data_IF_217378231545
#
_entry.id   IF_217378231545
#
_cell.length_a   1.000
_cell.length_b   1.000
_cell.length_c   1.000
_cell.angle_alpha   90.00
_cell.angle_beta   90.00
_cell.angle_gamma   90.00
#
_symmetry.space_group_name_H-M   'P 1'
#
loop_
_entity.id
_entity.type
_entity.pdbx_description
1 polymer ?
#
# COMPACT_ATOMS: atom_id res chain seq x y z
N UNK A 1 -5.64 5.45 -3.42
CA UNK A 1 -4.61 4.83 -2.19
C UNK A 1 -5.26 4.85 -0.68
N UNK A 2 -5.11 4.22 -0.20
CA UNK A 2 -5.21 3.85 0.95
C UNK A 2 -4.13 3.81 2.25
N UNK A 3 -4.73 3.88 3.43
CA UNK A 3 -3.89 3.44 4.53
C UNK A 3 -3.99 2.60 5.54
N UNK A 4 -3.31 1.57 5.60
CA UNK A 4 -3.82 0.54 6.24
C UNK A 4 -2.96 0.55 8.09
N UNK A 5 -3.54 1.22 8.76
CA UNK A 5 -3.66 1.64 10.01
C UNK A 5 -2.92 0.51 10.99
N UNK A 6 -3.49 -0.61 10.41
CA UNK A 6 -2.99 -2.08 11.32
C UNK A 6 -1.39 -2.66 10.42
N UNK A 7 -0.61 -1.97 9.55
CA UNK A 7 0.17 -2.58 8.41
C UNK A 7 1.51 -2.42 9.70
N UNK A 8 1.39 -1.39 10.56
CA UNK A 8 2.97 -1.40 11.20
C UNK A 8 3.00 -2.79 12.14
N UNK A 9 2.07 -3.06 12.71
CA UNK A 9 1.54 -4.87 13.53
C UNK A 9 2.35 -5.43 12.50
N UNK A 10 2.04 -5.78 11.78
CA UNK A 10 2.52 -6.45 10.18
C UNK A 10 3.67 -6.33 9.68
N UNK A 11 4.17 -5.57 9.99
CA UNK A 11 6.12 -4.97 9.45
C UNK A 11 7.03 -5.90 10.30
N UNK A 12 6.28 -5.60 11.91
CA UNK A 12 7.14 -6.44 12.79
C UNK A 12 7.15 -8.04 12.88
N UNK A 13 5.51 -8.70 12.57
CA UNK A 13 5.13 -9.95 12.90
C UNK A 13 5.31 -11.02 11.63
N UNK A 14 5.50 -10.36 10.57
CA UNK A 14 6.03 -10.80 9.30
C UNK A 14 5.17 -11.59 7.83
N UNK A 15 4.38 -10.44 8.29
CA UNK A 15 2.83 -10.46 7.22
C UNK A 15 2.84 -12.15 6.12
N UNK A 16 2.15 -11.73 5.49
CA UNK A 16 1.65 -13.37 4.72
C UNK A 16 2.99 -13.29 3.45
N UNK A 17 4.11 -12.71 3.61
CA UNK A 17 4.93 -12.80 2.89
C UNK A 17 6.33 -13.90 3.30
N UNK A 18 5.90 -14.31 4.94
CA UNK A 18 6.44 -15.11 5.61
C UNK A 18 8.25 -14.43 6.15
N UNK A 19 8.13 -13.15 6.16
CA UNK A 19 9.59 -12.36 6.99
C UNK A 19 9.42 -12.51 7.93
N UNK A 20 10.56 -12.84 9.08
CA UNK A 20 10.58 -12.80 10.46
C UNK A 20 10.61 -11.47 10.96
N UNK A 21 11.26 -10.52 10.21
CA UNK A 21 10.70 -9.26 10.88
C UNK A 21 11.11 -8.35 9.41
N UNK A 22 10.16 -7.54 9.60
CA UNK A 22 10.57 -6.87 7.87
C UNK A 22 11.45 -5.52 8.06
N UNK A 23 11.26 -5.38 8.90
CA UNK A 23 12.13 -3.77 10.43
C UNK A 23 13.99 -4.69 10.20
N UNK A 24 14.15 -5.64 10.54
CA UNK A 24 15.46 -6.31 10.56
C UNK A 24 15.80 -6.96 9.18
N UNK A 25 15.07 -7.23 8.14
CA UNK A 25 15.02 -7.34 6.77
C UNK A 25 15.33 -6.03 5.88
N UNK A 26 15.44 -5.41 6.47
CA UNK A 26 15.75 -3.89 5.52
C UNK A 26 14.56 -3.18 5.07
N UNK A 27 13.71 -3.67 4.83
CA UNK A 27 12.63 -2.88 3.92
C UNK A 27 12.08 -1.85 4.42
N UNK A 28 12.13 -1.52 6.05
CA UNK A 28 12.12 -0.73 6.61
C UNK A 28 10.58 -0.06 7.04
N UNK A 29 10.03 1.24 7.06
CA UNK A 29 8.52 1.39 7.59
C UNK A 29 7.47 1.81 5.97
N UNK A 30 8.43 1.82 4.76
CA UNK A 30 7.64 1.52 3.52
C UNK A 30 7.66 0.74 3.15
N UNK A 31 6.19 0.39 3.04
CA UNK A 31 5.00 -1.13 3.26
C UNK A 31 4.18 -0.78 3.04
N UNK A 32 3.65 -2.01 2.36
CA UNK A 32 2.30 -2.24 1.57
C UNK A 32 2.09 -3.20 1.26
N UNK A 33 0.65 -3.96 1.26
CA UNK A 33 0.07 -4.88 1.44
C UNK A 33 -0.67 -4.62 0.07
N UNK A 34 -0.87 -5.86 -0.96
CA UNK A 34 -1.25 -6.15 -2.17
C UNK A 34 -2.69 -6.71 -1.99
N UNK A 35 -3.33 -6.47 -3.30
CA UNK A 35 -4.73 -7.13 -3.32
C UNK A 35 -4.34 -8.67 -4.14
N UNK A 36 -5.49 -9.19 -4.20
CA UNK A 36 -5.42 -10.84 -4.83
C UNK A 36 -4.45 -10.59 -5.97
N UNK A 37 -5.03 -9.52 -7.08
CA UNK A 37 -4.59 -9.25 -8.57
C UNK A 37 -3.16 -9.04 -8.36
N UNK A 38 -2.59 -7.92 -7.54
CA UNK A 38 -1.13 -8.44 -7.74
C UNK A 38 -0.19 -8.85 -6.39
N UNK A 39 -1.16 -9.96 -5.34
CA UNK A 39 0.00 -10.48 -4.49
C UNK A 39 1.06 -11.79 -5.56
N UNK A 40 -0.16 -12.26 -6.61
CA UNK A 40 -0.05 -13.31 -7.36
C UNK A 40 0.09 -14.44 -6.67
N UNK A 41 -0.53 -14.93 -5.36
CA UNK A 41 0.10 -16.24 -4.77
C UNK A 41 1.61 -16.11 -4.09
N UNK A 42 2.53 -14.81 -4.24
CA UNK A 42 3.29 -14.55 -2.92
C UNK A 42 4.83 -14.38 -4.56
N UNK A 43 4.29 -14.18 -5.26
CA UNK A 43 5.44 -13.78 -6.58
C UNK A 43 5.39 -12.32 -6.08
N UNK A 44 4.91 -11.72 -5.69
CA UNK A 44 4.86 -10.18 -5.52
C UNK A 44 5.98 -9.73 -4.31
N UNK A 45 5.85 -10.55 -3.34
CA UNK A 45 6.65 -10.00 -2.28
C UNK A 45 8.04 -10.10 -2.25
N UNK A 46 8.72 -8.96 -1.31
CA UNK A 46 9.85 -8.20 -1.52
C UNK A 46 9.65 -7.23 -3.19
N UNK A 47 8.99 -7.51 -3.42
CA UNK A 47 8.81 -5.88 -4.94
C UNK A 47 8.87 -4.80 -4.23
N UNK A 48 9.66 -3.85 -4.99
CA UNK A 48 9.40 -2.12 -4.58
C UNK A 48 8.62 -1.81 -5.42
N UNK A 49 7.68 -1.06 -5.23
CA UNK A 49 6.60 0.10 -6.14
C UNK A 49 7.24 1.26 -6.13
N UNK A 50 7.84 1.95 -6.68
CA UNK A 50 7.61 3.67 -6.56
C UNK A 50 5.91 4.44 -7.00
N UNK A 51 4.89 4.79 -5.94
CA UNK A 51 4.27 5.55 -5.69
C UNK A 51 4.07 6.84 -5.72
N UNK A 52 3.34 7.37 -6.38
CA UNK A 52 3.00 9.37 -6.81
C UNK A 52 1.52 9.40 -6.52
N UNK A 53 1.02 10.32 -5.58
CA UNK A 53 -0.41 10.80 -5.73
C UNK A 53 -0.40 11.51 -6.92
N UNK A 54 -1.97 11.36 -7.33
CA UNK A 54 -2.42 11.71 -8.25
C UNK A 54 -3.25 13.09 -8.36
N UNK A 55 -2.16 13.74 -8.41
CA UNK A 55 -2.31 15.11 -8.14
C UNK A 55 -3.43 16.02 -9.33
N UNK A 56 -3.65 15.19 -10.26
CA UNK A 56 -4.58 15.54 -11.37
C UNK A 56 -6.16 15.59 -10.93
N UNK A 57 -6.48 14.30 -10.02
CA UNK A 57 -7.59 14.10 -9.25
C UNK A 57 -7.77 14.37 -7.66
N UNK A 58 -6.45 14.74 -7.57
CA UNK A 58 -6.50 14.93 -5.65
C UNK A 58 -5.63 15.97 -5.56
N UNK A 59 -5.16 17.48 -6.23
CA UNK A 59 -4.60 18.19 -5.91
C UNK A 59 -4.44 18.55 -4.31
N UNK A 60 -5.57 18.75 -3.83
CA UNK A 60 -5.66 19.66 -2.33
C UNK A 60 -5.39 18.35 -1.18
N UNK A 61 -4.87 17.12 -1.65
CA UNK A 61 -4.16 16.20 -0.38
C UNK A 61 -2.95 15.41 -1.12
N UNK A 62 -2.37 15.60 -2.34
CA UNK A 62 -1.40 15.20 -3.01
C UNK A 62 -0.75 15.88 -2.47
N UNK A 63 1.03 15.70 -2.30
CA UNK A 63 1.63 16.38 -1.80
C UNK A 63 2.78 16.70 -3.56
N UNK A 64 2.49 17.52 -3.67
CA UNK A 64 3.63 17.88 -5.17
C UNK A 64 5.03 17.31 -5.07
N UNK A 65 5.10 16.41 -6.41
CA UNK A 65 6.11 16.13 -6.91
C UNK A 65 7.18 14.94 -5.81
N UNK A 66 6.71 14.71 -4.85
CA UNK A 66 6.64 13.04 -3.79
C UNK A 66 6.83 12.18 -5.02
N UNK A 67 7.25 11.27 -4.33
CA UNK A 67 7.34 10.08 -4.77
C UNK A 67 7.61 8.78 -3.18
N UNK A 68 7.09 7.78 -3.24
CA UNK A 68 7.63 7.28 -2.29
C UNK A 68 8.19 5.76 -2.41
N UNK A 69 8.94 4.90 -2.67
CA UNK A 69 9.23 3.64 -2.54
C UNK A 69 8.44 2.33 -1.60
N UNK A 70 7.58 2.11 -1.99
CA UNK A 70 6.92 0.93 -0.87
C UNK A 70 7.31 -0.69 -1.27
N UNK A 71 7.56 -0.90 -0.43
CA UNK A 71 7.70 -2.89 -0.40
C UNK A 71 6.39 -3.51 -0.21
N UNK A 72 6.08 -5.02 -1.05
CA UNK A 72 5.63 -5.25 -0.88
C UNK A 72 5.81 -6.73 0.44
N UNK A 73 4.61 -6.54 1.33
CA UNK A 73 5.13 -7.22 2.24
C UNK A 73 4.09 -8.22 2.46
N UNK A 74 3.01 -7.69 2.16
CA UNK A 74 1.39 -8.60 3.22
C UNK A 74 0.58 -8.56 1.70
N UNK A 75 -0.06 -9.15 2.42
CA UNK A 75 -1.21 -9.45 1.47
C UNK A 75 -2.71 -8.65 2.06
N UNK A 76 -3.54 -7.87 1.52
CA UNK A 76 -4.62 -7.43 1.82
C UNK A 76 -5.85 -8.35 1.01
N UNK A 77 -6.73 -8.78 2.05
CA UNK A 77 -7.47 -9.98 2.02
C UNK A 77 -8.80 -9.15 1.65
N UNK A 78 -9.47 -9.62 -0.08
CA UNK A 78 -10.53 -9.62 -0.68
C UNK A 78 -11.99 -9.49 0.53
N UNK A 79 -12.70 -8.26 1.13
CA UNK A 79 -13.98 -8.75 1.69
C UNK A 79 -15.07 -8.79 1.04
N UNK A 80 -15.29 -9.42 -0.80
CA UNK A 80 -16.35 -9.44 -1.25
C UNK A 80 -17.80 -8.82 -0.85
N UNK A 81 -17.40 -7.61 -0.61
CA UNK A 81 -18.55 -6.69 -0.87
C UNK A 81 -17.93 -5.41 -1.28
N UNK A 82 -17.42 -5.10 -2.47
CA UNK A 82 -16.84 -4.36 -2.98
C UNK A 82 -15.63 -3.21 -3.00
N UNK A 83 -14.94 -3.90 -1.41
CA UNK A 83 -13.86 -3.59 -1.44
C UNK A 83 -12.91 -3.28 -1.88
N UNK A 84 -11.73 -2.39 -1.61
CA UNK A 84 -10.19 -2.16 -2.74
C UNK A 84 -9.50 -3.02 -2.85
N UNK A 85 -9.88 -4.14 -2.10
CA UNK A 85 -9.05 -5.39 -2.51
C UNK A 85 -9.50 -6.06 -3.08
N UNK A 86 -10.77 -6.20 -3.56
CA UNK A 86 -11.54 -7.19 -3.66
C UNK A 86 -10.88 -7.21 -5.74
N UNK A 87 -11.20 -8.99 -5.90
CA UNK A 87 -10.61 -8.86 -7.49
C UNK A 87 -12.02 -7.80 -8.34
N UNK A 88 -11.93 -6.96 -9.87
CA UNK A 88 -10.88 -6.95 -10.21
C UNK A 88 -9.60 -6.06 -9.84
N UNK A 89 -9.60 -5.17 -8.67
CA UNK A 89 -8.86 -3.98 -8.86
C UNK A 89 -7.05 -4.57 -7.95
N UNK A 90 -6.60 -3.59 -8.59
CA UNK A 90 -5.27 -3.73 -8.34
C UNK A 90 -4.81 -2.37 -7.36
N UNK A 91 -4.92 -2.95 -6.00
CA UNK A 91 -5.19 -2.23 -4.86
C UNK A 91 -3.74 -2.76 -4.13
N UNK A 92 -2.88 -1.38 -3.41
CA UNK A 92 -1.31 -1.15 -2.54
C UNK A 92 -2.27 -0.16 -1.46
N UNK A 93 -2.38 -1.01 0.06
CA UNK A 93 -2.91 -0.45 1.11
C UNK A 93 -1.72 -0.59 1.95
N UNK A 94 -1.02 1.14 1.67
CA UNK A 94 0.11 1.64 2.60
C UNK A 94 0.57 1.99 4.04
N UNK A 95 1.81 1.48 4.07
CA UNK A 95 1.99 2.31 5.86
C UNK A 95 1.71 3.77 5.70
N UNK A 96 1.00 3.88 6.90
CA UNK A 96 1.03 5.37 7.32
C UNK A 96 2.34 6.26 6.99
N UNK A 97 3.60 5.73 7.32
CA UNK A 97 4.54 6.71 7.16
C UNK A 97 5.14 6.78 5.50
N UNK A 98 4.92 5.53 4.84
CA UNK A 98 5.09 5.99 3.10
C UNK A 98 3.47 6.88 2.87
N UNK A 99 2.29 6.63 2.63
CA UNK A 99 1.67 7.69 2.45
C UNK A 99 1.53 9.43 2.76
N UNK A 100 2.45 9.70 3.70
CA UNK A 100 2.19 10.64 4.19
C UNK A 100 3.46 11.54 3.81
N UNK A 101 3.93 10.62 2.98
CA UNK A 101 5.33 11.25 2.13
C UNK A 101 5.03 11.44 0.51
N UNK A 102 3.50 11.40 -0.01
CA UNK A 102 3.07 11.70 -1.04
C UNK A 102 1.97 11.99 -0.56
N UNK A 103 0.84 12.41 0.38
CA UNK A 103 -0.31 12.55 0.50
C UNK A 103 -0.20 13.17 2.13
N UNK A 104 -1.63 13.91 2.09
CA UNK A 104 -1.73 13.92 3.92
C UNK A 104 -2.78 13.29 4.30
N UNK A 105 -2.13 13.16 5.83
CA UNK A 105 -2.74 11.84 6.44
C UNK A 105 -4.22 12.76 6.86
N UNK A 106 -5.56 11.44 6.85
CA UNK A 106 -6.82 12.03 7.03
C UNK A 106 -7.57 12.18 5.41
N UNK A 107 -6.90 11.90 4.35
CA UNK A 107 -7.16 11.77 2.66
C UNK A 107 -6.99 9.81 2.61
N UNK A 108 -7.26 9.14 3.07
CA UNK A 108 -6.85 7.87 3.32
C UNK A 108 -8.25 7.21 2.34
N UNK A 109 -8.32 7.09 1.04
CA UNK A 109 -9.67 7.39 0.18
C UNK A 109 -9.63 8.10 -0.66
N UNK A 110 -8.62 9.22 -0.56
CA UNK A 110 -8.83 10.42 -1.74
C UNK A 110 -7.80 9.69 -2.73
N UNK A 111 -7.74 9.69 -3.90
CA UNK A 111 -6.52 9.51 -4.69
C UNK A 111 -6.76 8.10 -5.60
N UNK A 112 -8.08 6.95 -5.30
CA UNK A 112 -8.44 5.91 -6.00
C UNK A 112 -8.89 6.48 -7.19
N UNK A 113 -8.01 6.75 -8.76
CA UNK A 113 -8.65 6.53 -9.33
C UNK A 113 -7.91 5.71 -10.42
N UNK A 114 -8.54 4.94 -10.01
CA UNK A 114 -8.44 3.43 -10.81
C UNK A 114 -9.38 3.51 -11.94
N UNK A 115 -9.19 3.76 -13.23
CA UNK A 115 -10.04 3.99 -14.39
C UNK A 115 -11.01 3.24 -14.54
N UNK A 116 -12.49 4.37 -14.89
CA UNK A 116 -13.42 3.94 -16.21
C UNK A 116 -12.61 4.21 -17.37
#
# INVERSE_FOLDING_TARGET
MHVYNNLYYFIVQGGACGYDNTFHAGFGLNAAALSGALFKGREACGACSQMACNARSDPRWCVPHAKVTVTAINFCPPNNNGGWCDHPHRHLDMSLPAFSRIALVGSEGVGDHEGK
#
